data_IF_489388622927
#
_entry.id   IF_489388622927
#
_cell.length_a   1.000
_cell.length_b   1.000
_cell.length_c   1.000
_cell.angle_alpha   90.00
_cell.angle_beta   90.00
_cell.angle_gamma   90.00
#
_symmetry.space_group_name_H-M   'P 1'
#
loop_
_entity.id
_entity.type
_entity.pdbx_description
1 polymer ?
#
# COMPACT_ATOMS: atom_id res chain seq x y z
N UNK A 1 -15.84 5.70 -10.20
CA UNK A 1 -16.29 5.56 -9.03
C UNK A 1 -15.37 4.80 -8.41
N UNK A 2 -15.48 4.93 -7.02
CA UNK A 2 -14.27 3.78 -6.11
C UNK A 2 -15.04 2.02 -6.20
N UNK A 3 -14.51 1.65 -6.32
CA UNK A 3 -14.63 -0.24 -6.49
C UNK A 3 -14.63 -0.71 -5.09
N UNK A 4 -15.83 -1.60 -4.79
CA UNK A 4 -15.52 -2.38 -3.66
C UNK A 4 -14.05 -3.29 -3.63
N UNK A 5 -13.29 -3.79 -2.46
CA UNK A 5 -12.11 -4.94 -2.62
C UNK A 5 -12.75 -6.13 -3.74
N UNK A 6 -13.90 -6.76 -3.50
CA UNK A 6 -14.35 -7.72 -4.46
C UNK A 6 -14.20 -7.44 -6.11
N UNK A 7 -14.74 -6.00 -6.12
CA UNK A 7 -14.98 -5.74 -7.75
C UNK A 7 -14.00 -5.34 -7.96
N UNK A 8 -12.82 -4.95 -7.65
CA UNK A 8 -11.16 -4.56 -7.93
C UNK A 8 -10.62 -6.28 -8.10
N UNK A 9 -10.71 -7.30 -7.05
CA UNK A 9 -10.04 -8.46 -7.41
C UNK A 9 -10.67 -9.11 -8.78
N UNK A 10 -11.83 -8.63 -8.89
CA UNK A 10 -12.45 -9.98 -10.68
C UNK A 10 -11.63 -9.03 -11.23
N UNK A 11 -12.34 -7.35 -11.41
CA UNK A 11 -11.98 -6.07 -12.32
C UNK A 11 -10.04 -6.46 -12.77
N UNK A 12 -8.97 -6.50 -11.79
CA UNK A 12 -7.79 -7.18 -12.01
C UNK A 12 -7.64 -8.77 -12.51
N UNK A 13 -8.48 -9.42 -12.08
CA UNK A 13 -8.35 -10.92 -12.73
C UNK A 13 -9.07 -10.77 -14.07
N UNK A 14 -9.65 -10.16 -14.88
CA UNK A 14 -10.41 -9.65 -16.03
C UNK A 14 -8.79 -8.85 -17.14
N UNK A 15 -8.55 -8.45 -16.58
CA UNK A 15 -7.39 -7.37 -16.97
C UNK A 15 -6.17 -8.40 -17.45
N UNK A 16 -5.89 -9.34 -16.15
CA UNK A 16 -4.45 -9.48 -16.26
C UNK A 16 -4.05 -11.28 -16.52
N UNK A 17 -5.56 -11.60 -16.19
CA UNK A 17 -5.14 -13.39 -16.19
C UNK A 17 -4.96 -13.57 -17.76
N UNK A 18 -5.15 -12.86 -18.77
CA UNK A 18 -5.05 -13.44 -20.17
C UNK A 18 -3.70 -13.36 -20.46
N UNK A 19 -2.78 -12.34 -19.80
CA UNK A 19 -1.60 -12.00 -19.56
C UNK A 19 -0.24 -12.54 -18.95
N UNK A 20 -0.29 -13.20 -18.09
CA UNK A 20 0.10 -13.71 -16.97
C UNK A 20 0.76 -15.45 -18.69
N UNK A 21 0.11 -15.35 -18.84
CA UNK A 21 0.48 -16.52 -19.91
C UNK A 21 1.60 -15.72 -20.59
N UNK A 22 2.21 -14.24 -21.03
CA UNK A 22 2.90 -14.17 -21.26
C UNK A 22 4.09 -13.28 -20.43
N UNK A 23 3.67 -14.04 -19.27
CA UNK A 23 4.80 -13.31 -18.10
C UNK A 23 4.72 -12.55 -17.13
N UNK A 24 3.88 -11.24 -17.59
CA UNK A 24 3.08 -10.52 -17.02
C UNK A 24 2.21 -10.96 -15.31
N UNK A 25 2.85 -11.05 -14.38
CA UNK A 25 2.37 -11.90 -13.59
C UNK A 25 2.76 -10.78 -12.02
N UNK A 26 1.78 -10.98 -10.75
CA UNK A 26 1.57 -10.55 -9.84
C UNK A 26 0.75 -8.93 -9.85
N UNK A 27 0.52 -8.46 -10.86
CA UNK A 27 -0.71 -7.66 -11.27
C UNK A 27 -1.92 -8.21 -10.27
N UNK A 28 -2.84 -9.18 -9.98
CA UNK A 28 -4.02 -9.67 -9.57
C UNK A 28 -4.05 -9.80 -8.10
N UNK A 29 -5.01 -9.36 -7.43
CA UNK A 29 -5.39 -9.42 -6.25
C UNK A 29 -5.93 -10.97 -5.90
N UNK A 30 -4.97 -11.97 -6.04
CA UNK A 30 -5.28 -13.41 -5.03
C UNK A 30 -5.62 -13.71 -4.03
N UNK A 31 -6.47 -14.72 -3.41
CA UNK A 31 -6.98 -14.70 -2.43
C UNK A 31 -5.64 -15.38 -2.08
N UNK A 32 -5.56 -15.45 -0.21
CA UNK A 32 -4.66 -16.26 0.60
C UNK A 32 -5.13 -17.81 0.66
N UNK A 33 -3.94 -18.56 0.51
CA UNK A 33 -4.43 -19.61 0.41
C UNK A 33 -4.31 -20.09 2.08
N UNK A 34 -3.45 -20.00 3.05
CA UNK A 34 -3.44 -20.10 4.38
C UNK A 34 -3.99 -18.85 5.40
N UNK A 35 -4.93 -19.16 5.46
CA UNK A 35 -5.80 -17.86 6.47
C UNK A 35 -4.47 -18.09 8.08
N UNK A 36 -4.82 -19.44 8.40
CA UNK A 36 -3.99 -19.43 9.95
C UNK A 36 -2.35 -19.22 9.74
N UNK A 37 -1.45 -19.55 8.77
CA UNK A 37 -0.20 -19.58 8.45
C UNK A 37 -0.23 -18.27 8.36
N UNK A 38 -1.25 -16.77 7.74
CA UNK A 38 -0.66 -15.86 7.97
C UNK A 38 -1.09 -15.02 8.68
N UNK A 39 -2.16 -15.60 9.71
CA UNK A 39 -2.64 -15.10 10.79
C UNK A 39 -1.57 -15.19 11.61
N UNK A 40 -0.91 -15.85 11.79
CA UNK A 40 0.49 -16.43 12.62
C UNK A 40 2.01 -15.86 12.12
N UNK A 41 1.90 -15.26 10.82
CA UNK A 41 3.05 -14.94 10.49
C UNK A 41 2.77 -13.22 10.33
N UNK A 42 1.39 -12.69 10.05
CA UNK A 42 1.53 -11.23 10.71
C UNK A 42 1.40 -10.96 12.34
N UNK A 43 1.17 -12.07 13.22
CA UNK A 43 1.76 -11.97 14.75
C UNK A 43 3.16 -11.73 14.67
N UNK A 44 3.89 -12.75 14.52
CA UNK A 44 5.23 -12.64 14.61
C UNK A 44 5.95 -11.32 14.09
N UNK A 45 5.51 -10.82 12.80
CA UNK A 45 5.88 -9.60 11.89
C UNK A 45 5.61 -8.68 13.20
N UNK A 46 4.27 -8.28 13.98
CA UNK A 46 3.90 -7.24 14.62
C UNK A 46 4.86 -7.38 16.13
N UNK A 47 5.11 -8.83 16.22
CA UNK A 47 5.82 -9.00 17.76
C UNK A 47 7.47 -8.61 16.91
N UNK A 48 8.03 -8.70 16.24
CA UNK A 48 9.72 -8.54 15.61
C UNK A 48 9.57 -6.96 15.47
N UNK A 49 8.27 -6.62 14.98
CA UNK A 49 8.70 -4.81 14.81
C UNK A 49 8.05 -4.20 15.95
N UNK A 50 7.67 -4.81 17.30
CA UNK A 50 7.13 -4.21 18.30
C UNK A 50 5.60 -3.12 18.26
N UNK A 51 4.84 -3.64 16.95
CA UNK A 51 3.58 -2.58 16.69
C UNK A 51 3.02 -3.34 16.62
N UNK A 52 1.59 -2.87 16.48
CA UNK A 52 0.24 -3.36 16.42
C UNK A 52 -0.46 -3.39 15.23
N UNK A 53 -0.64 -4.02 14.45
CA UNK A 53 -0.92 -3.59 12.81
C UNK A 53 -2.52 -3.19 13.05
N UNK A 54 -2.75 -2.13 11.83
CA UNK A 54 -4.35 -1.78 12.34
C UNK A 54 -5.32 -2.93 11.95
N UNK A 55 -6.64 -2.60 12.34
CA UNK A 55 -7.56 -3.90 11.91
C UNK A 55 -8.06 -3.98 10.29
N UNK A 56 -8.09 -2.74 10.24
CA UNK A 56 -8.59 -2.79 8.13
C UNK A 56 -7.10 -3.39 7.13
N UNK A 57 -5.97 -3.17 7.74
CA UNK A 57 -4.71 -3.69 7.26
C UNK A 57 -4.55 -5.34 7.33
N UNK A 58 -4.92 -5.57 8.64
CA UNK A 58 -4.74 -6.80 8.81
C UNK A 58 -5.81 -7.80 8.43
N UNK A 59 -7.33 -7.04 7.86
CA UNK A 59 -8.79 -7.38 7.23
C UNK A 59 -8.31 -7.67 5.89
N UNK A 60 -7.14 -6.80 5.28
CA UNK A 60 -7.11 -7.25 4.11
C UNK A 60 -5.83 -8.14 3.12
N UNK A 61 -5.16 -8.35 4.84
CA UNK A 61 -4.07 -9.36 4.55
C UNK A 61 -4.87 -10.60 4.82
N UNK A 62 -5.54 -10.77 5.70
CA UNK A 62 -5.97 -12.32 5.73
C UNK A 62 -7.12 -12.83 4.79
N UNK A 63 -7.31 -11.72 3.94
CA UNK A 63 -8.28 -11.99 2.54
C UNK A 63 -7.60 -12.42 1.29
N UNK A 64 -6.00 -11.43 1.19
CA UNK A 64 -5.41 -11.41 -0.19
C UNK A 64 -4.50 -11.97 0.15
N UNK A 65 -3.27 -12.20 -0.99
CA UNK A 65 -1.77 -12.71 -1.18
C UNK A 65 -1.32 -11.10 -1.61
N UNK A 66 -0.49 -10.75 -1.06
CA UNK A 66 0.27 -9.08 -1.37
C UNK A 66 1.90 -9.32 -1.96
N UNK A 67 2.06 -10.78 -1.25
CA UNK A 67 3.56 -11.27 -1.58
C UNK A 67 4.20 -10.67 -2.81
N UNK A 68 3.65 -10.63 -3.78
CA UNK A 68 3.93 -10.47 -5.04
C UNK A 68 3.40 -9.64 -5.61
N UNK A 69 2.85 -9.30 -4.85
CA UNK A 69 1.23 -8.08 -5.78
C UNK A 69 2.06 -6.77 -5.74
N UNK A 70 1.48 -6.19 -7.08
CA UNK A 70 1.86 -4.91 -7.74
C UNK A 70 1.04 -4.06 -8.55
N UNK A 71 0.41 -2.82 -8.23
CA UNK A 71 -0.41 -2.11 -8.51
C UNK A 71 -0.01 -0.67 -8.97
N UNK A 72 -0.38 0.09 -10.13
CA UNK A 72 -0.26 1.26 -10.50
C UNK A 72 1.56 2.06 -10.02
N UNK A 73 2.29 1.32 -9.85
CA UNK A 73 4.01 1.34 -9.83
C UNK A 73 4.07 1.22 -8.20
N UNK A 74 3.20 0.75 -7.29
CA UNK A 74 3.45 0.47 -5.78
C UNK A 74 3.45 -0.80 -5.62
N UNK A 75 4.56 -1.10 -5.39
CA UNK A 75 4.85 -2.88 -5.15
C UNK A 75 5.25 -3.55 -3.47
N UNK A 76 4.07 -3.77 -3.07
CA UNK A 76 3.88 -4.42 -1.88
C UNK A 76 4.81 -5.28 -1.60
N UNK A 77 5.15 -6.52 -2.90
CA UNK A 77 5.96 -7.63 -2.07
C UNK A 77 6.70 -8.20 -3.42
N UNK A 78 7.95 -8.81 -3.57
CA UNK A 78 8.48 -9.51 -4.47
C UNK A 78 8.83 -11.16 -4.43
N UNK A 79 8.43 -11.40 -2.97
CA UNK A 79 9.32 -12.89 -2.91
C UNK A 79 8.31 -14.05 -2.28
N UNK A 80 7.12 -13.43 -2.44
CA UNK A 80 5.89 -14.00 -1.94
C UNK A 80 5.70 -14.27 -0.15
N UNK A 81 6.27 -14.50 0.67
CA UNK A 81 6.00 -13.94 1.82
C UNK A 81 5.83 -12.50 2.50
N UNK A 82 4.65 -12.07 2.08
CA UNK A 82 4.48 -10.69 2.32
C UNK A 82 4.67 -10.14 3.72
N UNK A 83 4.27 -10.84 5.08
CA UNK A 83 4.18 -10.84 6.06
C UNK A 83 6.13 -10.66 6.56
N UNK A 84 7.23 -11.81 5.99
CA UNK A 84 8.80 -11.87 6.05
C UNK A 84 9.11 -9.66 5.60
N UNK A 85 8.33 -9.92 4.22
CA UNK A 85 8.84 -8.69 3.72
C UNK A 85 8.70 -7.31 4.55
N UNK A 86 7.12 -7.21 4.31
CA UNK A 86 6.73 -6.07 5.95
C UNK A 86 8.38 -6.11 7.22
N UNK A 87 8.42 -7.02 7.62
CA UNK A 87 10.03 -6.99 8.75
C UNK A 87 11.14 -6.20 7.92
N UNK A 88 11.62 -7.49 6.88
CA UNK A 88 12.71 -7.11 5.90
C UNK A 88 12.91 -5.18 5.65
N UNK A 89 11.32 -4.68 4.76
CA UNK A 89 11.27 -3.15 5.11
C UNK A 89 12.18 -2.42 5.93
N UNK A 90 11.80 -2.89 7.76
CA UNK A 90 11.63 -2.12 8.73
C UNK A 90 12.54 -2.68 9.66
N UNK A 91 13.58 -3.76 9.32
CA UNK A 91 14.94 -3.24 9.96
C UNK A 91 15.91 -2.82 8.97
N UNK A 92 17.31 -2.95 9.61
CA UNK A 92 18.80 -2.36 9.04
C UNK A 92 18.74 -3.39 7.99
N UNK A 93 18.93 -3.40 6.97
CA UNK A 93 19.69 -4.75 5.74
C UNK A 93 20.82 -5.00 6.41
N UNK A 94 21.37 -6.08 5.33
CA UNK A 94 22.53 -6.57 5.64
C UNK A 94 24.24 -5.72 5.06
N UNK A 95 23.46 -4.54 4.77
CA UNK A 95 24.58 -3.32 3.85
C UNK A 95 24.15 -1.86 5.07
N UNK A 96 23.18 -2.53 6.16
CA UNK A 96 23.08 -1.10 6.81
C UNK A 96 22.13 0.05 6.31
N UNK A 97 21.74 -0.17 5.25
CA UNK A 97 20.54 0.35 4.66
C UNK A 97 19.22 0.45 5.66
N UNK A 98 18.66 1.42 5.66
CA UNK A 98 17.22 1.38 6.52
C UNK A 98 16.36 2.91 5.70
N UNK A 99 15.17 2.80 5.78
CA UNK A 99 14.38 4.14 5.42
C UNK A 99 14.48 5.20 6.62
N UNK A 100 14.59 5.14 7.43
CA UNK A 100 14.45 6.08 8.62
C UNK A 100 15.80 6.71 8.94
N UNK A 101 15.58 7.63 9.52
CA UNK A 101 17.08 8.63 9.84
C UNK A 101 17.06 8.55 11.35
N UNK A 102 18.40 8.52 12.22
CA UNK A 102 18.97 8.44 13.37
C UNK A 102 19.16 6.81 13.68
N UNK A 103 19.03 6.15 15.12
CA UNK A 103 19.55 4.95 15.59
C UNK A 103 18.38 4.00 15.64
N UNK A 104 16.78 4.46 16.01
CA UNK A 104 15.63 3.51 16.02
C UNK A 104 14.83 3.96 15.03
N UNK A 105 14.24 3.07 14.66
CA UNK A 105 12.61 3.04 13.77
C UNK A 105 12.17 4.13 14.84
N UNK A 106 11.07 4.72 14.01
CA UNK A 106 10.00 5.63 14.46
C UNK A 106 8.84 4.27 15.16
N UNK A 107 8.39 4.44 16.04
CA UNK A 107 7.85 3.27 16.94
C UNK A 107 6.73 2.80 16.27
N UNK A 108 6.08 3.70 15.76
CA UNK A 108 4.54 2.87 15.32
C UNK A 108 4.56 3.27 13.91
N UNK A 109 5.65 3.83 13.00
CA UNK A 109 5.41 3.85 11.55
C UNK A 109 6.43 2.75 10.55
N UNK A 110 6.04 2.24 9.86
CA UNK A 110 6.44 1.35 9.34
C UNK A 110 6.52 1.23 7.61
N UNK A 111 6.81 1.06 7.09
CA UNK A 111 6.72 0.76 5.47
C UNK A 111 6.18 -0.21 5.17
N UNK A 112 5.27 -0.41 4.51
CA UNK A 112 4.08 -1.44 3.78
C UNK A 112 4.62 -1.51 2.42
N UNK A 113 4.76 -0.31 1.42
CA UNK A 113 5.00 -0.46 -0.18
C UNK A 113 6.01 0.30 -0.11
N UNK A 114 6.58 0.12 -1.63
CA UNK A 114 7.59 1.11 -2.61
C UNK A 114 7.10 1.29 -4.07
N UNK A 115 7.58 2.38 -4.37
CA UNK A 115 7.20 2.47 -5.58
C UNK A 115 7.93 3.85 -6.18
N UNK A 116 8.55 4.01 -7.50
CA UNK A 116 9.39 5.15 -7.98
C UNK A 116 8.47 6.46 -7.88
N UNK A 117 8.66 7.41 -7.21
CA UNK A 117 9.55 7.64 -6.25
C UNK A 117 9.56 7.61 -4.81
N UNK A 118 8.16 6.93 -4.14
CA UNK A 118 7.49 6.53 -2.89
C UNK A 118 7.78 5.73 -2.04
N UNK A 119 8.57 5.92 -0.92
CA UNK A 119 8.21 5.02 0.11
C UNK A 119 6.80 5.21 0.99
N UNK A 120 6.10 4.06 0.93
CA UNK A 120 4.95 4.07 1.30
C UNK A 120 4.59 3.60 3.00
N UNK A 121 4.50 4.53 3.53
CA UNK A 121 4.13 4.60 5.42
C UNK A 121 3.05 4.09 6.14
N UNK A 122 2.93 3.42 6.86
CA UNK A 122 1.89 3.35 7.67
C UNK A 122 1.94 3.66 8.81
N UNK A 123 1.08 4.25 9.37
CA UNK A 123 0.88 4.36 11.05
C UNK A 123 -0.05 3.57 11.64
N UNK A 124 0.85 2.30 12.54
CA UNK A 124 0.20 1.42 13.36
C UNK A 124 -0.94 1.76 14.41
N UNK A 125 -0.83 3.16 14.56
CA UNK A 125 -1.89 3.86 15.57
C UNK A 125 -3.35 3.97 15.07
N UNK A 126 -2.76 5.09 13.75
CA UNK A 126 -4.04 5.78 13.11
C UNK A 126 -4.39 4.85 12.10
N UNK A 127 -4.03 3.84 11.70
CA UNK A 127 -3.83 3.62 10.35
C UNK A 127 -3.84 4.17 9.15
N UNK A 128 -3.15 5.39 9.14
CA UNK A 128 -3.26 6.59 8.22
C UNK A 128 -1.69 6.23 7.11
N UNK A 129 -1.86 6.49 6.05
CA UNK A 129 -1.37 5.99 5.16
C UNK A 129 -0.10 7.37 4.64
N UNK A 130 0.82 7.46 4.32
CA UNK A 130 2.11 8.22 3.83
C UNK A 130 2.69 8.00 2.88
N UNK A 131 3.32 9.15 2.25
CA UNK A 131 4.04 8.93 1.01
C UNK A 131 4.93 10.03 1.22
N UNK A 132 6.05 8.97 1.33
CA UNK A 132 7.59 9.85 1.40
C UNK A 132 8.47 9.77 0.45
N UNK A 133 9.17 10.90 0.12
CA UNK A 133 10.36 10.85 -0.94
C UNK A 133 11.87 10.75 -0.03
N UNK A 134 12.76 10.24 -0.39
CA UNK A 134 13.78 10.55 0.00
C UNK A 134 14.50 12.07 -0.37
N UNK A 135 14.45 12.30 1.16
CA UNK A 135 14.95 14.04 1.22
C UNK A 135 14.10 15.01 1.74
N UNK A 136 12.60 14.31 1.99
CA UNK A 136 11.41 15.35 2.58
C UNK A 136 12.32 15.04 4.01
N UNK A 137 11.53 16.30 4.32
CA UNK A 137 12.48 16.89 5.99
C UNK A 137 11.24 15.70 6.89
N UNK A 138 9.95 15.63 6.54
CA UNK A 138 9.41 15.27 7.72
C UNK A 138 8.66 13.44 6.96
N UNK A 139 8.73 12.93 7.72
CA UNK A 139 8.23 11.28 7.27
C UNK A 139 6.46 11.56 7.50
N UNK A 140 5.98 11.87 7.98
CA UNK A 140 4.45 12.19 8.22
C UNK A 140 3.89 13.61 7.63
N UNK A 141 4.99 14.16 6.37
CA UNK A 141 4.36 15.48 5.85
C UNK A 141 3.47 15.35 5.06
N UNK A 142 3.31 14.33 4.27
CA UNK A 142 2.06 14.00 3.03
C UNK A 142 1.33 12.57 3.53
N UNK A 143 0.27 12.90 4.30
CA UNK A 143 -0.46 12.42 4.90
C UNK A 143 -1.56 11.73 3.64
N UNK A 144 -1.73 10.62 2.82
CA UNK A 144 -2.40 10.66 1.17
C UNK A 144 -3.82 9.50 1.56
N UNK A 145 -3.88 9.41 2.77
CA UNK A 145 -5.10 8.63 3.21
C UNK A 145 -5.51 8.60 4.75
N UNK A 146 -6.17 8.93 5.05
CA UNK A 146 -7.24 8.17 6.64
C UNK A 146 -6.96 6.84 7.12
N UNK A 147 -7.03 5.88 6.11
CA UNK A 147 -6.87 4.39 6.37
C UNK A 147 -5.99 3.79 4.88
N UNK A 148 -5.71 3.03 5.63
CA UNK A 148 -4.62 1.86 4.21
C UNK A 148 -6.32 1.27 3.43
N UNK A 149 -7.05 0.86 3.98
CA UNK A 149 -8.21 0.57 2.61
C UNK A 149 -8.89 1.57 1.88
N UNK A 150 -9.27 2.95 1.90
CA UNK A 150 -8.88 3.68 1.40
C UNK A 150 -8.02 4.50 0.44
N UNK A 151 -6.91 4.16 1.10
CA UNK A 151 -6.15 4.39 -0.06
C UNK A 151 -5.49 3.14 -1.04
N UNK A 152 -5.90 2.20 -0.84
CA UNK A 152 -5.87 0.96 -1.41
C UNK A 152 -7.05 0.91 -2.59
N UNK A 153 -8.18 0.99 -2.32
CA UNK A 153 -9.16 1.27 -3.06
C UNK A 153 -8.99 2.46 -3.84
N UNK A 154 -8.90 3.50 -3.69
CA UNK A 154 -8.32 4.72 -4.24
C UNK A 154 -7.42 4.15 -5.51
N UNK A 155 -6.56 3.66 -5.10
CA UNK A 155 -5.32 3.48 -5.73
C UNK A 155 -5.57 2.43 -7.09
N UNK A 156 -6.17 1.10 -6.91
CA UNK A 156 -6.47 0.59 -7.59
C UNK A 156 -8.22 1.18 -8.32
N UNK A 157 -8.64 1.58 -7.94
CA UNK A 157 -9.61 2.06 -8.72
C UNK A 157 -9.34 3.23 -10.30
N UNK A 158 -8.58 3.82 -9.29
CA UNK A 158 -7.99 4.87 -10.59
C UNK A 158 -7.30 4.41 -11.34
N UNK A 159 -6.12 3.05 -11.32
CA UNK A 159 -5.83 2.36 -12.66
C UNK A 159 -6.29 1.57 -13.03
N UNK A 160 -7.49 0.77 -12.59
CA UNK A 160 -8.75 -0.08 -13.28
C UNK A 160 -9.01 1.13 -13.82
N UNK A 161 -9.50 2.14 -13.71
CA UNK A 161 -10.37 2.60 -14.88
C UNK A 161 -9.32 3.62 -15.81
N UNK A 162 -8.20 3.70 -15.89
CA UNK A 162 -7.07 3.88 -16.25
C UNK A 162 -6.87 3.02 -17.86
N UNK A 163 -6.54 1.69 -17.15
CA UNK A 163 -6.68 0.53 -17.97
C UNK A 163 -7.89 -0.23 -18.66
N UNK A 164 -8.98 0.80 -18.52
CA UNK A 164 -10.25 0.24 -19.65
C UNK A 164 -10.45 0.98 -20.05
N UNK A 165 -9.86 2.55 -20.09
CA UNK A 165 -10.08 3.54 -20.97
C UNK A 165 -11.08 4.83 -20.41
N UNK A 166 -11.74 4.66 -19.22
CA UNK A 166 -12.62 4.71 -18.34
C UNK A 166 -12.15 6.28 -17.59
N UNK A 167 -13.31 7.32 -17.81
CA UNK A 167 -12.93 8.58 -17.40
C UNK A 167 -12.13 8.24 -15.59
N UNK A 168 -11.23 8.55 -15.47
CA UNK A 168 -10.45 8.59 -14.31
C UNK A 168 -11.27 9.68 -13.21
N UNK A 169 -10.98 9.32 -11.44
CA UNK A 169 -11.75 10.13 -10.49
C UNK A 169 -10.94 11.44 -11.08
N UNK A 170 -11.31 12.41 -10.13
CA UNK A 170 -10.19 13.81 -10.01
C UNK A 170 -9.70 13.87 -8.82
N UNK A 171 -8.53 14.38 -8.79
CA UNK A 171 -7.80 14.44 -7.26
C UNK A 171 -8.77 14.87 -6.14
N UNK A 172 -9.51 15.80 -6.46
CA UNK A 172 -10.63 16.65 -5.05
C UNK A 172 -11.41 15.56 -4.59
N UNK A 173 -12.00 14.32 -5.90
CA UNK A 173 -12.76 13.22 -5.32
C UNK A 173 -11.76 12.23 -4.89
N UNK A 174 -10.89 12.17 -5.20
CA UNK A 174 -9.62 11.05 -4.84
C UNK A 174 -9.62 11.87 -3.20
N UNK A 175 -9.47 12.96 -3.00
CA UNK A 175 -9.31 13.75 -1.75
C UNK A 175 -10.49 13.31 -0.49
N UNK A 176 -11.41 13.71 -0.66
CA UNK A 176 -12.46 13.31 -0.48
C UNK A 176 -13.15 11.97 -0.31
N UNK A 177 -12.62 10.73 -0.81
CA UNK A 177 -13.01 9.93 -0.30
C UNK A 177 -11.54 9.17 0.50
N UNK A 178 -10.54 9.62 0.42
CA UNK A 178 -8.91 9.15 1.04
C UNK A 178 -9.18 10.03 2.16
N UNK A 179 -9.32 11.10 2.66
CA UNK A 179 -9.29 11.95 3.70
C UNK A 179 -10.66 12.21 4.58
N UNK A 180 -10.49 12.21 5.71
CA UNK A 180 -11.69 12.50 6.80
C UNK A 180 -11.38 14.15 7.05
N UNK A 181 -10.53 14.77 7.35
CA UNK A 181 -9.92 16.12 7.59
C UNK A 181 -9.88 16.13 6.44
N UNK A 182 -10.72 18.19 6.49
CA UNK A 182 -9.86 18.99 5.24
C UNK A 182 -8.85 19.93 5.42
N UNK A 183 -7.89 19.83 6.92
CA UNK A 183 -7.33 20.36 7.16
C UNK A 183 -5.38 19.97 6.46
N UNK A 184 -5.66 18.52 6.10
CA UNK A 184 -4.36 17.36 5.44
C UNK A 184 -4.48 18.02 3.76
N UNK A 185 -4.53 18.69 3.37
CA UNK A 185 -4.93 19.13 1.64
C UNK A 185 -4.04 19.04 0.99
N UNK A 186 -3.25 20.00 0.72
CA UNK A 186 -2.41 20.40 -0.40
C UNK A 186 -1.34 19.25 -0.52
N UNK A 187 -0.64 18.93 0.47
CA UNK A 187 0.50 17.69 -0.73
C UNK A 187 -0.03 16.39 -0.55
N UNK A 188 -1.32 16.06 -0.25
CA UNK A 188 -1.84 14.82 -0.61
C UNK A 188 -2.86 14.96 -1.58
N UNK A 189 -2.89 15.95 -1.96
CA UNK A 189 -3.88 16.22 -3.37
C UNK A 189 -2.69 16.47 -4.41
N UNK A 190 -1.60 17.10 -3.97
CA UNK A 190 -0.60 17.30 -5.39
C UNK A 190 0.52 15.77 -5.35
N UNK A 191 -0.17 14.74 -4.30
CA UNK A 191 0.44 13.51 -4.41
C UNK A 191 -0.20 12.52 -5.43
N UNK A 192 -2.19 12.84 -5.16
CA UNK A 192 -2.69 12.16 -5.96
C UNK A 192 -2.73 12.87 -7.28
N UNK A 193 -2.84 13.93 -7.47
CA UNK A 193 -2.70 14.62 -9.22
C UNK A 193 -1.52 14.52 -9.85
N UNK A 194 -0.32 14.04 -9.35
CA UNK A 194 1.19 13.35 -9.86
C UNK A 194 0.49 11.92 -10.06
N UNK A 195 0.34 10.87 -8.77
CA UNK A 195 -0.44 9.41 -9.69
C UNK A 195 -0.95 9.68 -11.18
N UNK A 196 -1.94 10.29 -10.72
CA UNK A 196 -3.47 10.42 -12.04
C UNK A 196 -2.29 10.83 -13.51
N UNK A 197 -0.93 11.44 -13.07
CA UNK A 197 -0.09 11.38 -14.73
C UNK A 197 0.92 10.11 -15.19
N UNK A 198 1.16 9.75 -13.52
CA UNK A 198 1.99 8.93 -14.08
C UNK A 198 1.37 7.45 -14.49
#
# INVERSE_FOLDING_TARGET
MFLKLNQIAQKLDQIFLPLEQEGMTGMRLLLQNDVKATTQALKNSQEALGVNFPAKFTKLLSKFDLGNFEICNVKFGSRGDYASEIVRLNIVDEYGGKWWSGEARPLNLIAFAVGDPWIFLLDCTSGAVYAWLFGDEELCGRCIASDFEKFFIALASTYIARLNDEAMPKAEEILKFVQTDSTRTNRAFDFWQELLQI
#
